data_IF_461939544065
#
_entry.id   IF_461939544065
#
_cell.length_a   1.000
_cell.length_b   1.000
_cell.length_c   1.000
_cell.angle_alpha   90.00
_cell.angle_beta   90.00
_cell.angle_gamma   90.00
#
_symmetry.space_group_name_H-M   'P 1'
#
loop_
_entity.id
_entity.type
_entity.pdbx_description
1 polymer ?
#
# COMPACT_ATOMS: atom_id res chain seq x y z
N UNK A 1 27.42 10.73 -22.40
CA UNK A 1 27.09 9.70 -21.78
C UNK A 1 28.06 9.76 -20.53
N UNK A 2 27.92 10.06 -19.33
CA UNK A 2 27.92 10.98 -17.75
C UNK A 2 29.07 9.53 -17.91
N UNK A 3 30.78 9.56 -17.32
CA UNK A 3 31.83 8.69 -17.75
C UNK A 3 31.76 7.81 -16.07
N UNK A 4 31.15 8.04 -15.74
CA UNK A 4 30.65 7.33 -14.00
C UNK A 4 29.79 7.72 -13.49
N UNK A 5 28.62 6.69 -13.19
CA UNK A 5 27.66 6.56 -12.16
C UNK A 5 27.82 5.92 -10.87
N UNK A 6 27.47 6.77 -9.57
CA UNK A 6 27.59 6.64 -8.48
C UNK A 6 26.28 5.46 -7.79
N UNK A 7 27.38 4.61 -7.77
CA UNK A 7 26.81 3.11 -7.18
C UNK A 7 26.41 2.70 -5.90
N UNK A 8 26.92 3.76 -5.06
CA UNK A 8 26.54 3.79 -3.35
C UNK A 8 25.74 4.85 -3.15
N UNK A 9 25.76 5.58 -3.80
CA UNK A 9 24.45 6.65 -3.44
C UNK A 9 23.61 7.16 -4.65
N UNK A 10 22.68 6.05 -5.34
CA UNK A 10 21.95 6.18 -6.13
C UNK A 10 20.73 7.07 -5.92
N UNK A 11 20.25 8.21 -6.96
CA UNK A 11 18.98 9.10 -6.63
C UNK A 11 17.49 8.05 -6.45
N UNK A 12 16.83 8.57 -5.68
CA UNK A 12 15.50 8.30 -4.98
C UNK A 12 14.60 7.69 -6.40
N UNK A 13 14.69 8.72 -7.40
CA UNK A 13 14.28 8.86 -8.60
C UNK A 13 14.30 7.62 -9.21
N UNK A 14 15.68 7.22 -9.19
CA UNK A 14 16.48 6.10 -9.85
C UNK A 14 15.80 4.50 -9.20
N UNK A 15 15.98 5.04 -7.79
CA UNK A 15 15.88 3.32 -7.16
C UNK A 15 13.88 3.20 -7.15
N UNK A 16 13.05 4.12 -7.31
CA UNK A 16 12.01 3.83 -7.26
C UNK A 16 11.37 3.14 -8.44
N UNK A 17 12.32 3.39 -9.70
CA UNK A 17 11.96 2.45 -11.07
C UNK A 17 12.89 1.18 -11.31
N UNK A 18 13.48 0.83 -10.22
CA UNK A 18 13.99 -0.57 -10.24
C UNK A 18 13.22 -1.77 -9.62
N UNK A 19 12.83 -2.95 -10.50
CA UNK A 19 12.11 -3.54 -9.48
C UNK A 19 12.56 -4.01 -7.95
N UNK A 20 11.46 -4.41 -7.32
CA UNK A 20 11.87 -4.21 -5.75
C UNK A 20 13.25 -5.14 -5.62
N UNK A 21 13.51 -6.23 -6.40
CA UNK A 21 14.62 -7.07 -5.81
C UNK A 21 16.04 -6.79 -6.00
N UNK A 22 16.08 -5.87 -7.29
CA UNK A 22 16.92 -4.92 -7.87
C UNK A 22 17.98 -3.60 -7.29
N UNK A 23 17.02 -3.20 -6.20
CA UNK A 23 17.13 -2.27 -5.83
C UNK A 23 18.58 -2.17 -4.89
N UNK A 24 19.18 -1.48 -4.26
CA UNK A 24 20.48 -1.26 -3.59
C UNK A 24 20.20 -2.29 -2.34
N UNK A 25 19.16 -1.77 -1.72
CA UNK A 25 18.43 -2.56 -0.65
C UNK A 25 16.90 -2.89 -1.13
N UNK A 26 16.34 -4.38 -0.94
CA UNK A 26 15.24 -4.96 -1.37
C UNK A 26 14.18 -4.49 -0.43
N UNK A 27 13.66 -3.69 -0.88
CA UNK A 27 12.01 -3.15 -0.33
C UNK A 27 10.80 -3.24 -0.71
N UNK A 28 9.54 -4.20 0.03
CA UNK A 28 8.39 -4.32 -0.69
C UNK A 28 7.64 -2.84 -0.92
N UNK A 29 7.20 -3.34 -1.97
CA UNK A 29 6.23 -2.33 -2.57
C UNK A 29 4.85 -2.04 -2.26
N UNK A 30 4.64 -2.97 -1.19
CA UNK A 30 2.84 -3.31 -0.68
C UNK A 30 3.28 -2.30 0.84
N UNK A 31 2.08 -1.94 1.00
CA UNK A 31 1.90 -1.07 2.32
C UNK A 31 0.32 -1.63 3.24
N UNK A 32 0.23 -1.60 4.65
CA UNK A 32 -1.00 -1.20 5.38
C UNK A 32 -1.25 0.12 5.06
N UNK A 33 -2.77 -0.04 5.12
CA UNK A 33 -3.94 1.42 5.04
C UNK A 33 -4.74 1.38 6.05
N UNK A 34 -5.34 2.41 6.45
CA UNK A 34 -5.85 2.13 7.53
C UNK A 34 -7.49 3.00 6.50
N UNK A 35 -8.23 2.42 6.95
CA UNK A 35 -9.78 2.38 5.96
C UNK A 35 -11.28 2.37 6.99
N UNK A 36 -11.18 3.54 6.82
CA UNK A 36 -12.65 3.78 7.57
C UNK A 36 -14.27 3.26 6.82
N UNK A 37 -14.94 3.31 7.68
CA UNK A 37 -16.07 2.08 7.35
C UNK A 37 -17.07 3.30 6.95
N UNK A 38 -17.92 3.90 6.18
CA UNK A 38 -19.02 5.01 6.55
C UNK A 38 -19.95 5.17 7.22
N UNK A 39 -20.30 3.56 7.18
CA UNK A 39 -21.34 2.91 8.38
C UNK A 39 -21.54 2.81 9.67
N UNK A 40 -20.12 2.25 10.21
CA UNK A 40 -19.47 2.51 11.03
C UNK A 40 -18.89 3.07 12.33
N UNK A 41 -18.24 3.93 11.33
CA UNK A 41 -16.74 4.57 11.25
C UNK A 41 -15.99 4.09 12.66
N UNK A 42 -15.97 2.99 12.49
CA UNK A 42 -14.28 2.11 12.70
C UNK A 42 -13.77 2.13 11.90
N UNK A 43 -12.25 2.29 12.22
CA UNK A 43 -10.90 2.50 11.35
C UNK A 43 -10.47 0.55 11.34
N UNK A 44 -9.89 0.44 9.91
CA UNK A 44 -9.40 -0.89 10.22
C UNK A 44 -8.32 -0.96 9.58
N UNK A 45 -7.37 -1.53 9.78
CA UNK A 45 -5.96 -1.84 8.96
C UNK A 45 -6.17 -2.86 7.96
N UNK A 46 -5.95 -2.41 6.28
CA UNK A 46 -5.99 -3.10 5.11
C UNK A 46 -4.98 -3.31 4.74
N UNK A 47 -4.61 -4.63 4.19
CA UNK A 47 -3.40 -4.62 3.57
C UNK A 47 -3.39 -4.14 2.01
N UNK A 48 -2.61 -3.22 1.15
CA UNK A 48 -3.07 -2.37 -0.46
C UNK A 48 -2.97 -3.91 -1.22
N UNK A 49 -2.30 -5.27 -1.02
CA UNK A 49 -2.81 -6.54 -2.04
C UNK A 49 -3.38 -7.40 -1.78
N UNK A 50 -4.62 -7.30 -0.32
CA UNK A 50 -5.01 -8.01 0.12
C UNK A 50 -5.81 -9.09 -1.16
N UNK A 51 -5.10 -10.44 -0.64
CA UNK A 51 -6.07 -11.31 -1.19
C UNK A 51 -7.46 -12.35 -1.07
N UNK A 52 -7.78 -11.95 0.01
CA UNK A 52 -9.29 -12.20 0.80
C UNK A 52 -10.25 -10.88 0.87
N UNK A 53 -11.30 -10.79 0.64
CA UNK A 53 -11.99 -10.07 0.81
C UNK A 53 -12.24 -9.60 2.33
N UNK A 54 -11.83 -8.38 2.62
CA UNK A 54 -11.68 -7.68 3.93
C UNK A 54 -13.03 -6.98 4.32
N UNK A 55 -14.18 -8.03 5.60
CA UNK A 55 -14.68 -7.21 5.82
C UNK A 55 -14.94 -6.08 7.01
N UNK A 56 -16.33 -5.12 7.23
CA UNK A 56 -16.04 -4.66 8.59
C UNK A 56 -16.97 -5.35 9.52
N UNK A 57 -16.34 -5.64 10.97
CA UNK A 57 -16.73 -6.51 12.18
C UNK A 57 -18.01 -5.45 12.52
N UNK A 58 -17.89 -4.68 12.18
CA UNK A 58 -19.23 -3.74 12.66
C UNK A 58 -20.50 -3.92 12.15
N UNK A 59 -20.52 -4.18 10.64
CA UNK A 59 -21.67 -3.87 9.44
C UNK A 59 -21.58 -5.07 8.45
N UNK A 60 -20.88 -5.72 8.25
CA UNK A 60 -20.61 -7.32 7.34
C UNK A 60 -20.32 -6.46 6.09
N UNK A 61 -19.92 -5.47 5.60
CA UNK A 61 -19.67 -4.73 4.28
C UNK A 61 -18.59 -4.93 4.15
N UNK A 62 -18.11 -5.32 2.69
CA UNK A 62 -16.88 -5.80 2.29
C UNK A 62 -16.37 -4.04 2.17
N UNK A 63 -15.21 -3.88 2.49
CA UNK A 63 -14.04 -2.69 2.39
C UNK A 63 -13.23 -2.63 1.05
N UNK A 64 -12.89 -4.15 0.73
CA UNK A 64 -11.93 -4.24 -0.68
C UNK A 64 -12.04 -5.70 -1.01
N UNK A 65 -12.45 -5.51 -2.23
CA UNK A 65 -12.26 -6.78 -2.94
C UNK A 65 -11.12 -7.25 -3.43
N UNK A 66 -10.38 -8.49 -3.54
CA UNK A 66 -8.94 -8.89 -3.84
C UNK A 66 -9.24 -8.77 -5.62
N UNK A 67 -7.33 -8.77 -6.19
CA UNK A 67 -7.05 -8.61 -7.57
C UNK A 67 -5.87 -9.10 -7.79
N UNK A 68 -5.87 -9.40 -8.94
CA UNK A 68 -4.50 -9.60 -9.17
C UNK A 68 -3.19 -8.52 -8.81
N UNK A 69 -3.66 -7.68 -8.26
CA UNK A 69 -2.98 -6.44 -7.79
C UNK A 69 -2.95 -5.46 -7.12
N UNK A 70 -3.31 -4.57 -7.06
CA UNK A 70 -3.72 -3.79 -5.23
C UNK A 70 -5.17 -3.60 -5.85
N UNK A 71 -5.86 -4.59 -4.44
CA UNK A 71 -7.16 -4.59 -3.86
C UNK A 71 -7.99 -3.19 -4.08
N UNK A 72 -9.32 -3.52 -5.05
CA UNK A 72 -9.79 -2.63 -4.96
C UNK A 72 -10.79 -2.39 -3.69
N UNK A 73 -10.99 -1.09 -3.66
CA UNK A 73 -11.53 -0.03 -2.62
C UNK A 73 -12.75 -0.25 -3.07
N UNK A 74 -13.98 -0.70 -2.40
CA UNK A 74 -15.54 -0.73 -2.88
C UNK A 74 -16.03 0.78 -3.27
N UNK A 75 -16.66 0.75 -4.28
CA UNK A 75 -16.97 2.74 -4.58
C UNK A 75 -18.00 3.04 -3.83
N UNK A 76 -18.11 4.05 -2.80
CA UNK A 76 -19.48 4.86 -2.46
C UNK A 76 -18.71 5.04 -0.44
N UNK A 77 -17.73 4.53 -0.17
CA UNK A 77 -17.72 5.12 1.08
C UNK A 77 -16.52 6.58 1.18
N UNK A 78 -16.79 7.23 1.26
CA UNK A 78 -15.53 8.28 1.49
C UNK A 78 -14.81 8.26 2.37
N UNK A 79 -13.67 7.39 2.02
CA UNK A 79 -12.34 6.73 2.39
C UNK A 79 -11.61 7.81 2.67
N UNK A 80 -12.04 8.57 4.32
CA UNK A 80 -10.94 9.89 4.48
C UNK A 80 -9.88 8.52 4.38
N UNK A 81 -8.77 8.29 3.17
CA UNK A 81 -7.47 7.64 3.98
C UNK A 81 -7.07 9.07 4.65
N UNK A 82 -6.51 8.76 6.07
CA UNK A 82 -5.47 8.69 6.80
C UNK A 82 -4.02 7.94 6.31
N UNK A 83 -3.67 7.84 5.07
CA UNK A 83 -2.86 7.32 4.74
C UNK A 83 -1.65 7.60 5.45
N UNK A 84 -2.06 7.01 6.68
CA UNK A 84 -0.56 6.59 7.96
C UNK A 84 0.04 5.63 7.23
N UNK A 85 0.87 6.27 6.52
CA UNK A 85 2.02 5.52 6.12
C UNK A 85 2.78 5.06 7.05
N UNK A 86 2.20 3.80 7.73
CA UNK A 86 3.00 3.34 8.93
C UNK A 86 4.38 2.37 7.66
N UNK A 87 5.24 3.50 7.48
CA UNK A 87 6.49 2.77 7.59
C UNK A 87 6.98 1.81 8.47
N UNK A 88 6.66 0.55 8.28
CA UNK A 88 7.07 -0.36 9.33
C UNK A 88 8.71 -0.61 8.83
N UNK A 89 9.46 0.54 9.76
CA UNK A 89 10.56 0.56 10.07
C UNK A 89 10.91 -0.23 10.75
N UNK A 90 11.41 -1.47 10.48
CA UNK A 90 12.84 -1.82 10.03
C UNK A 90 13.49 -1.74 9.30
#
# INVERSE_FOLDING_TARGET
MPLARDLLHPSFREEKRKCKLKRLVPSPNSFFMDVKCSGCLKIQIVFSHAQSPVVCPGCDRILCQPTGGRARLADGKLIFLIVVKKNSTQ
#
